data_IF_975570074728
#
_entry.id   IF_975570074728
#
_cell.length_a   1.000
_cell.length_b   1.000
_cell.length_c   1.000
_cell.angle_alpha   90.00
_cell.angle_beta   90.00
_cell.angle_gamma   90.00
#
_symmetry.space_group_name_H-M   'P 1'
#
loop_
_entity.id
_entity.type
_entity.pdbx_description
1 polymer ?
#
# COMPACT_ATOMS: atom_id res chain seq x y z
N UNK A 1 11.63 47.42 11.97
CA UNK A 1 10.58 47.27 12.78
C UNK A 1 9.19 48.21 11.69
N UNK A 2 8.24 47.75 10.77
CA UNK A 2 7.34 48.51 10.24
C UNK A 2 6.48 47.66 9.71
N UNK A 3 5.21 48.02 10.56
CA UNK A 3 3.63 47.45 9.61
C UNK A 3 3.24 46.08 9.92
N UNK A 4 2.45 46.50 10.98
CA UNK A 4 0.68 46.33 11.20
C UNK A 4 0.25 45.10 9.61
N UNK A 5 -0.74 44.80 9.47
CA UNK A 5 -2.52 44.80 9.72
C UNK A 5 -3.45 43.72 9.08
N UNK A 6 -3.38 42.92 10.33
CA UNK A 6 -4.72 41.83 10.22
C UNK A 6 -5.37 41.54 8.76
N UNK A 7 -6.29 40.89 8.43
CA UNK A 7 -7.77 40.49 7.68
C UNK A 7 -7.81 38.63 8.30
N UNK A 8 -8.63 38.80 9.29
CA UNK A 8 -9.69 37.28 9.37
C UNK A 8 -10.62 37.95 7.95
N UNK A 9 -10.66 36.38 7.72
CA UNK A 9 -11.59 36.09 6.36
C UNK A 9 -12.46 34.78 7.18
N UNK A 10 -13.53 34.89 7.40
CA UNK A 10 -14.48 34.10 8.00
C UNK A 10 -16.02 33.43 6.63
N UNK A 11 -16.65 32.38 6.67
CA UNK A 11 -17.17 31.42 6.40
C UNK A 11 -17.81 31.40 5.41
N UNK A 12 -17.90 30.40 4.52
CA UNK A 12 -19.14 30.31 4.01
C UNK A 12 -19.69 28.23 3.97
N UNK A 13 -19.98 27.96 4.84
CA UNK A 13 -20.59 26.34 4.33
C UNK A 13 -21.48 26.58 3.98
N UNK A 14 -22.10 25.78 2.67
CA UNK A 14 -22.91 25.66 2.17
C UNK A 14 -23.72 24.26 1.96
N UNK A 15 -24.60 24.12 3.06
CA UNK A 15 -25.52 22.59 2.87
C UNK A 15 -26.59 22.76 1.90
N UNK A 16 -27.22 21.54 0.98
CA UNK A 16 -28.37 21.77 0.44
C UNK A 16 -28.23 20.43 -0.32
N UNK A 17 -28.55 19.21 0.12
CA UNK A 17 -29.75 18.46 0.04
C UNK A 17 -30.68 18.23 -1.51
N UNK A 18 -31.22 16.95 -1.74
CA UNK A 18 -32.31 16.50 -2.95
C UNK A 18 -32.12 16.70 -3.85
N UNK A 19 -32.42 15.69 -5.00
CA UNK A 19 -33.39 14.42 -4.76
C UNK A 19 -32.93 13.20 -5.88
N UNK A 20 -32.62 12.03 -5.86
CA UNK A 20 -33.53 10.69 -5.76
C UNK A 20 -34.33 10.59 -7.24
N UNK A 21 -33.82 9.20 -7.40
CA UNK A 21 -34.46 8.23 -8.66
C UNK A 21 -33.61 8.50 -9.98
N UNK A 22 -33.36 7.15 -10.15
CA UNK A 22 -32.58 6.95 -11.42
C UNK A 22 -32.16 5.51 -11.95
N UNK A 23 -33.40 4.55 -11.60
CA UNK A 23 -32.05 3.22 -11.50
C UNK A 23 -31.47 2.73 -12.48
N UNK A 24 -30.70 1.50 -11.98
CA UNK A 24 -29.67 1.26 -12.80
C UNK A 24 -29.06 0.56 -12.39
N UNK A 25 -29.06 -0.89 -12.20
CA UNK A 25 -28.61 -1.78 -11.84
C UNK A 25 -26.63 -1.64 -12.71
N UNK A 26 -25.28 -1.37 -12.12
CA UNK A 26 -24.17 -1.54 -12.83
C UNK A 26 -23.76 -3.45 -12.62
N UNK A 27 -24.29 -3.72 -13.97
CA UNK A 27 -23.90 -5.19 -14.80
C UNK A 27 -22.34 -5.15 -14.06
N UNK A 28 -22.56 -6.26 -13.35
CA UNK A 28 -21.21 -7.12 -12.65
C UNK A 28 -20.12 -6.51 -13.47
N UNK A 29 -19.60 -5.02 -13.13
CA UNK A 29 -17.66 -5.03 -12.60
C UNK A 29 -16.91 -5.97 -11.96
N UNK A 30 -16.86 -6.82 -12.24
CA UNK A 30 -15.68 -7.69 -11.27
C UNK A 30 -14.43 -6.03 -11.51
N UNK A 31 -13.55 -6.76 -10.12
CA UNK A 31 -12.94 -4.94 -9.83
C UNK A 31 -11.69 -5.53 -11.00
N UNK A 32 -11.70 -4.53 -11.35
CA UNK A 32 -10.88 -4.30 -12.51
C UNK A 32 -9.28 -4.37 -11.18
N UNK A 33 -8.46 -5.62 -11.39
CA UNK A 33 -7.24 -5.59 -10.69
C UNK A 33 -6.42 -4.64 -11.40
N UNK A 34 -5.68 -3.61 -10.35
CA UNK A 34 -4.61 -2.63 -10.63
C UNK A 34 -3.50 -3.03 -10.20
N UNK A 35 -2.19 -3.10 -10.51
CA UNK A 35 -0.92 -2.67 -10.14
C UNK A 35 -0.58 -1.64 -9.22
N UNK A 36 -0.26 -1.93 -7.84
CA UNK A 36 -0.26 -1.38 -6.67
C UNK A 36 1.23 -1.23 -5.90
N UNK A 37 1.42 -0.44 -5.00
CA UNK A 37 2.02 -0.39 -3.86
C UNK A 37 1.32 -0.46 -2.89
N UNK A 38 2.03 -1.11 -1.93
CA UNK A 38 1.85 -1.73 -0.59
C UNK A 38 2.63 -1.31 0.54
N UNK A 39 1.94 -0.33 1.56
CA UNK A 39 3.15 -0.18 2.79
C UNK A 39 3.23 -1.54 3.52
N UNK A 40 4.60 -1.44 3.67
CA UNK A 40 4.98 -2.73 4.57
C UNK A 40 5.02 -2.17 5.86
N UNK A 41 6.11 -1.41 6.41
CA UNK A 41 6.65 -0.78 7.37
C UNK A 41 7.04 0.92 7.33
N UNK A 42 7.11 1.18 7.88
CA UNK A 42 7.92 2.74 8.74
C UNK A 42 8.92 3.04 9.86
N UNK A 43 9.48 3.60 9.65
CA UNK A 43 10.49 3.99 10.60
C UNK A 43 10.95 5.58 10.87
N UNK A 44 11.51 5.94 12.08
CA UNK A 44 12.07 6.99 12.55
C UNK A 44 13.69 7.51 11.16
N UNK A 45 14.12 6.04 11.51
CA UNK A 45 15.64 5.72 10.65
C UNK A 45 15.53 4.42 10.30
N UNK A 46 16.91 4.37 8.91
CA UNK A 46 16.97 3.29 8.37
C UNK A 46 17.44 1.98 8.79
N UNK A 47 17.91 2.36 10.20
CA UNK A 47 18.07 1.41 10.84
C UNK A 47 16.92 0.75 11.70
N UNK A 48 15.98 1.37 12.12
CA UNK A 48 14.87 1.10 12.84
C UNK A 48 13.60 0.17 12.02
N UNK A 49 14.17 0.81 11.01
CA UNK A 49 13.06 0.39 9.44
C UNK A 49 13.37 -1.22 9.35
N UNK A 50 14.79 -1.05 8.98
CA UNK A 50 15.48 -2.67 8.83
C UNK A 50 15.19 -3.39 10.13
N UNK A 51 15.58 -3.48 11.04
CA UNK A 51 15.05 -3.90 12.33
C UNK A 51 13.27 -4.73 12.12
N UNK A 52 12.41 -3.52 11.67
CA UNK A 52 10.90 -3.91 11.74
C UNK A 52 10.99 -5.18 10.78
N UNK A 53 11.84 -4.83 9.05
CA UNK A 53 11.61 -5.60 8.08
C UNK A 53 12.11 -7.31 8.87
N UNK A 54 13.31 -7.41 9.32
CA UNK A 54 13.72 -8.71 9.79
C UNK A 54 12.32 -9.53 10.88
N UNK A 55 11.81 -8.48 11.70
CA UNK A 55 10.86 -9.30 13.00
C UNK A 55 9.65 -9.24 12.52
N UNK A 56 8.91 -8.46 11.93
CA UNK A 56 7.25 -7.75 11.27
C UNK A 56 6.71 -8.00 10.30
N UNK A 57 7.71 -8.75 8.88
CA UNK A 57 6.48 -9.16 7.81
C UNK A 57 6.81 -10.54 7.95
N UNK A 58 8.10 -11.29 8.06
CA UNK A 58 7.69 -13.28 7.79
C UNK A 58 8.56 -13.50 9.51
N UNK A 59 8.18 -14.38 10.11
CA UNK A 59 9.39 -15.04 11.05
C UNK A 59 10.21 -15.53 10.25
N UNK A 60 10.26 -16.20 8.86
CA UNK A 60 11.47 -16.46 8.27
C UNK A 60 12.23 -15.85 7.29
N UNK A 61 12.52 -14.37 7.64
CA UNK A 61 13.49 -13.93 7.01
C UNK A 61 14.48 -13.64 8.09
N UNK A 62 15.37 -13.86 7.59
CA UNK A 62 16.77 -13.84 8.21
C UNK A 62 17.89 -13.05 7.98
N UNK A 63 17.93 -12.43 6.71
CA UNK A 63 19.06 -11.34 6.04
C UNK A 63 18.00 -10.37 5.36
N UNK A 64 18.79 -9.20 5.05
CA UNK A 64 18.13 -8.29 4.12
C UNK A 64 19.51 -7.98 2.87
N UNK A 65 19.24 -7.95 2.08
CA UNK A 65 20.28 -7.66 0.71
C UNK A 65 20.14 -6.63 0.39
N UNK A 66 20.66 -5.11 0.24
CA UNK A 66 20.36 -4.37 -0.41
C UNK A 66 20.94 -4.59 -2.04
N UNK A 67 20.07 -4.75 -3.31
CA UNK A 67 19.91 -4.39 -4.44
C UNK A 67 20.76 -3.57 -4.83
N UNK A 68 22.37 -4.21 -5.55
CA UNK A 68 22.75 -3.12 -5.82
C UNK A 68 22.64 -2.27 -7.82
N UNK A 69 21.78 -1.51 -7.26
CA UNK A 69 21.20 -0.51 -8.34
C UNK A 69 20.54 0.38 -8.11
N UNK A 70 21.24 1.47 -8.93
CA UNK A 70 20.62 2.77 -8.54
C UNK A 70 19.61 3.25 -9.13
N UNK A 71 18.56 3.12 -8.72
CA UNK A 71 17.31 3.27 -9.50
C UNK A 71 17.17 4.57 -9.84
N UNK A 72 16.88 5.58 -10.57
CA UNK A 72 16.31 6.74 -10.83
C UNK A 72 15.18 7.80 -9.87
N UNK A 73 14.81 6.93 -9.18
CA UNK A 73 14.05 7.42 -8.04
C UNK A 73 14.36 7.64 -6.80
N UNK A 74 15.51 7.90 -6.66
CA UNK A 74 16.50 7.78 -5.20
C UNK A 74 15.56 6.81 -4.36
N UNK A 75 14.75 5.17 -4.78
CA UNK A 75 14.81 4.13 -3.99
C UNK A 75 15.95 3.61 -3.49
N UNK A 76 15.28 2.55 -2.89
CA UNK A 76 16.13 1.46 -2.50
C UNK A 76 15.67 -0.04 -2.87
N UNK A 77 16.29 -0.72 -4.11
CA UNK A 77 15.41 -1.86 -3.64
C UNK A 77 16.05 -2.85 -2.52
N UNK A 78 15.67 -3.62 -1.99
CA UNK A 78 16.22 -4.59 -0.76
C UNK A 78 15.17 -5.96 -1.03
N UNK A 79 15.90 -6.94 -0.89
CA UNK A 79 15.63 -8.47 -0.94
C UNK A 79 15.52 -8.92 0.49
N UNK A 80 14.60 -9.11 0.86
CA UNK A 80 13.97 -10.23 2.02
C UNK A 80 14.52 -11.78 1.95
N UNK A 81 15.53 -12.31 2.73
CA UNK A 81 16.15 -13.83 2.57
C UNK A 81 15.76 -14.28 3.64
N UNK A 82 15.20 -15.79 3.26
CA UNK A 82 15.15 -16.87 4.59
C UNK A 82 16.99 -17.15 5.08
N UNK A 83 16.50 -18.31 6.29
CA UNK A 83 17.97 -18.81 6.35
C UNK A 83 18.52 -20.12 5.52
N UNK A 84 17.60 -20.07 4.08
CA UNK A 84 18.74 -20.75 3.01
C UNK A 84 19.02 -19.88 2.04
N UNK A 85 18.96 -18.70 1.91
CA UNK A 85 18.96 -17.94 1.46
C UNK A 85 18.00 -17.46 -0.05
N UNK A 86 16.64 -18.22 0.22
CA UNK A 86 15.63 -17.98 -0.73
C UNK A 86 14.97 -16.50 -0.59
N UNK A 87 14.46 -15.89 -1.48
CA UNK A 87 13.77 -14.69 -1.57
C UNK A 87 12.91 -15.04 -0.59
N UNK A 88 12.41 -14.25 0.51
CA UNK A 88 11.06 -14.03 0.83
C UNK A 88 10.18 -13.02 -0.12
N UNK A 89 10.76 -11.99 -0.36
CA UNK A 89 9.97 -10.46 -0.68
C UNK A 89 11.18 -9.80 -1.37
N UNK A 90 10.78 -9.26 -2.21
CA UNK A 90 11.30 -7.83 -2.80
C UNK A 90 10.64 -6.43 -2.46
N UNK A 91 11.34 -5.28 -1.71
CA UNK A 91 10.91 -4.08 -1.54
C UNK A 91 11.79 -2.77 -1.44
N UNK A 92 10.81 -2.03 -2.06
CA UNK A 92 11.35 -0.47 -2.56
C UNK A 92 11.78 0.19 -0.69
N UNK A 93 12.97 0.57 -0.47
CA UNK A 93 13.01 1.35 0.57
C UNK A 93 13.32 2.86 0.61
N UNK A 94 12.81 4.05 0.96
CA UNK A 94 13.25 5.10 1.22
C UNK A 94 13.02 6.22 1.69
N UNK A 95 13.50 7.59 2.08
CA UNK A 95 13.46 8.44 2.93
C UNK A 95 12.61 9.12 2.30
N UNK A 96 11.27 9.58 3.35
CA UNK A 96 10.27 10.53 3.17
C UNK A 96 11.06 12.15 3.37
N UNK A 97 10.19 13.06 2.76
CA UNK A 97 10.85 14.60 3.29
C UNK A 97 10.92 15.16 4.17
N UNK A 98 9.50 13.97 5.64
CA UNK A 98 9.85 14.35 6.79
C UNK A 98 10.49 13.75 7.67
N UNK A 99 11.52 13.19 6.52
CA UNK A 99 12.41 12.16 7.35
C UNK A 99 12.25 10.78 7.65
N UNK A 100 10.86 10.45 7.51
CA UNK A 100 10.94 9.09 7.93
C UNK A 100 11.28 8.10 6.77
N UNK A 101 11.61 7.58 7.15
CA UNK A 101 12.47 5.55 6.23
C UNK A 101 10.80 4.86 6.34
N UNK A 102 10.49 4.49 4.73
CA UNK A 102 9.31 3.79 4.55
C UNK A 102 9.90 2.53 3.79
N UNK A 103 9.16 1.46 3.64
CA UNK A 103 9.28 0.51 2.71
C UNK A 103 7.96 0.03 2.33
N UNK A 104 7.65 -0.50 0.52
CA UNK A 104 6.63 -0.59 0.10
C UNK A 104 7.39 -1.94 -0.92
N UNK A 105 6.05 -2.57 -0.63
CA UNK A 105 5.93 -3.83 -2.00
C UNK A 105 5.19 -3.76 -3.13
N UNK A 106 5.86 -3.59 -4.33
CA UNK A 106 4.99 -3.84 -5.36
C UNK A 106 4.03 -4.88 -5.20
N UNK A 107 2.48 -4.90 -5.84
CA UNK A 107 1.92 -5.69 -5.96
C UNK A 107 1.32 -6.07 -7.48
N UNK A 108 2.22 -6.68 -8.09
CA UNK A 108 1.62 -7.08 -9.72
C UNK A 108 -0.01 -7.26 -9.58
N UNK A 109 -0.86 -6.55 -10.49
CA UNK A 109 -1.82 -7.01 -10.92
C UNK A 109 -1.71 -8.63 -11.82
N UNK A 110 -2.01 -9.32 -11.45
CA UNK A 110 -1.98 -10.76 -12.12
C UNK A 110 -3.61 -10.76 -12.76
N UNK A 111 -3.78 -10.95 -14.02
CA UNK A 111 -4.69 -11.34 -14.63
C UNK A 111 -5.15 -12.88 -14.38
N UNK A 112 -5.99 -13.39 -12.89
CA UNK A 112 -5.40 -14.89 -13.12
C UNK A 112 -7.16 -15.04 -11.90
N UNK A 113 -8.09 -15.61 -12.55
CA UNK A 113 -8.75 -16.35 -11.97
C UNK A 113 -10.31 -14.90 -11.16
N UNK A 114 -10.89 -14.58 -11.79
CA UNK A 114 -12.61 -14.65 -10.49
C UNK A 114 -12.47 -15.88 -9.86
N UNK A 115 -12.19 -15.31 -8.43
CA UNK A 115 -12.73 -16.46 -7.55
C UNK A 115 -14.20 -16.65 -8.02
N UNK A 116 -14.60 -17.78 -8.29
CA UNK A 116 -16.03 -18.06 -8.70
C UNK A 116 -16.29 -18.69 -7.14
N UNK A 117 -17.65 -17.37 -6.67
CA UNK A 117 -18.12 -18.05 -5.64
C UNK A 117 -18.65 -19.43 -6.06
N UNK A 118 -17.70 -20.23 -5.21
CA UNK A 118 -18.68 -21.65 -4.77
C UNK A 118 -19.96 -21.46 -4.75
N UNK A 119 -20.48 -22.19 -5.12
CA UNK A 119 -21.93 -22.03 -5.33
C UNK A 119 -22.25 -22.80 -3.70
N UNK A 120 -23.21 -22.67 -2.78
CA UNK A 120 -23.13 -23.72 -2.31
C UNK A 120 -24.10 -24.69 -2.72
N UNK A 121 -23.33 -26.02 -3.02
CA UNK A 121 -24.10 -26.88 -3.40
C UNK A 121 -24.89 -26.95 -2.30
N UNK A 122 -26.68 -27.18 -2.52
CA UNK A 122 -27.96 -27.18 -1.90
C UNK A 122 -27.97 -28.51 -1.41
N UNK A 123 -27.85 -29.31 -0.27
CA UNK A 123 -27.90 -30.33 0.24
C UNK A 123 -29.74 -30.72 0.21
N UNK A 124 -29.95 -31.68 -1.25
CA UNK A 124 -31.28 -32.47 -2.11
C UNK A 124 -30.84 -33.39 -0.46
N UNK A 125 -31.39 -33.38 0.86
CA UNK A 125 -31.89 -34.66 0.78
C UNK A 125 -33.44 -34.78 1.19
N UNK A 126 -33.45 -35.85 1.28
CA UNK A 126 -34.17 -37.47 0.54
C UNK A 126 -35.60 -37.51 -0.31
#
# INVERSE_FOLDING_TARGET
MNAVTSRFLVILSAALVLTGCGGGTPVGTAPRCVDHYEPVAAAANRQALTRLLRHAIDPKVAAIKVVPHQPADGKETVTLLDKQKQVVQSLDMWRKDDGTWVAQRFVPCVNGSPSTPSSPSTPATP
#
